data_IF_199533750905
#
_entry.id   IF_199533750905
#
_cell.length_a   1.000
_cell.length_b   1.000
_cell.length_c   1.000
_cell.angle_alpha   90.00
_cell.angle_beta   90.00
_cell.angle_gamma   90.00
#
_symmetry.space_group_name_H-M   'P 1'
#
loop_
_entity.id
_entity.type
_entity.pdbx_description
1 polymer ?
#
# COMPACT_ATOMS: atom_id res chain seq x y z
N UNK A 1 -1.63 -2.08 21.69
CA UNK A 1 -0.34 -2.25 20.70
C UNK A 1 -1.57 -2.75 19.70
N UNK A 2 -1.47 -1.13 18.53
CA UNK A 2 -1.95 -1.18 17.67
C UNK A 2 -1.74 -2.06 16.61
N UNK A 3 -2.15 -3.45 16.08
CA UNK A 3 -1.86 -4.54 16.00
C UNK A 3 -2.33 -4.00 14.29
N UNK A 4 -1.02 -4.43 13.53
CA UNK A 4 -1.49 -3.71 11.94
C UNK A 4 -2.41 -4.84 11.28
N UNK A 5 -3.12 -4.46 10.47
CA UNK A 5 -4.24 -5.25 10.38
C UNK A 5 -3.76 -6.43 9.80
N UNK A 6 -4.47 -7.43 10.29
CA UNK A 6 -3.74 -9.01 9.49
C UNK A 6 -3.91 -8.98 7.39
N UNK A 7 -4.81 -8.27 7.08
CA UNK A 7 -4.61 -8.06 5.61
C UNK A 7 -3.83 -7.03 5.26
N UNK A 8 -2.77 -6.16 6.00
CA UNK A 8 -1.30 -5.49 5.49
C UNK A 8 -0.74 -6.48 5.81
N UNK A 9 -0.62 -7.42 6.82
CA UNK A 9 0.79 -8.59 6.46
C UNK A 9 0.52 -9.55 5.60
N UNK A 10 -0.97 -9.77 5.10
CA UNK A 10 -1.06 -11.07 4.02
C UNK A 10 -0.80 -9.82 2.53
N UNK A 11 -0.92 -9.31 2.25
CA UNK A 11 -0.11 -8.02 1.31
C UNK A 11 1.12 -8.09 1.31
N UNK A 12 2.08 -8.00 2.13
CA UNK A 12 3.69 -7.66 2.41
C UNK A 12 3.86 -9.41 1.85
N UNK A 13 3.45 -10.29 2.92
CA UNK A 13 3.86 -11.70 2.23
C UNK A 13 3.18 -12.15 1.00
N UNK A 14 2.36 -11.67 -0.04
CA UNK A 14 1.99 -11.67 -1.46
C UNK A 14 3.23 -11.05 -1.87
N UNK A 15 3.79 -10.12 -1.80
CA UNK A 15 4.90 -9.67 -2.57
C UNK A 15 5.94 -10.74 -2.71
N UNK A 16 6.28 -11.05 -1.00
CA UNK A 16 7.01 -12.29 -0.92
C UNK A 16 7.27 -13.46 -1.74
N UNK A 17 5.85 -13.72 -2.09
CA UNK A 17 5.48 -14.46 -2.41
C UNK A 17 4.78 -14.29 -4.45
N UNK A 18 5.87 -13.29 -4.97
CA UNK A 18 5.57 -12.57 -6.29
C UNK A 18 4.43 -12.16 -6.61
N UNK A 19 3.10 -12.22 -5.88
CA UNK A 19 1.47 -11.89 -6.11
C UNK A 19 1.46 -10.65 -5.84
N UNK A 20 2.66 -9.67 -7.03
CA UNK A 20 2.47 -8.52 -7.01
C UNK A 20 0.85 -7.96 -6.90
N UNK A 21 -0.12 -8.60 -7.55
CA UNK A 21 -1.54 -7.98 -7.81
C UNK A 21 -2.26 -8.25 -6.54
N UNK A 22 -2.25 -9.34 -5.92
CA UNK A 22 -2.99 -9.77 -4.99
C UNK A 22 -2.19 -8.40 -3.85
N UNK A 23 -1.24 -8.44 -3.36
CA UNK A 23 -0.47 -7.21 -2.89
C UNK A 23 -0.84 -6.20 -3.11
N UNK A 24 -1.19 -5.54 -4.11
CA UNK A 24 -1.70 -3.85 -4.74
C UNK A 24 -3.23 -4.18 -4.05
N UNK A 25 -4.18 -4.80 -4.79
CA UNK A 25 -5.51 -4.85 -4.11
C UNK A 25 -5.46 -4.94 -2.64
N UNK A 26 -4.81 -5.57 -1.91
CA UNK A 26 -5.20 -5.52 -0.41
C UNK A 26 -5.11 -3.94 -0.09
N UNK A 27 -3.77 -3.53 -0.08
CA UNK A 27 -2.87 -2.23 0.06
C UNK A 27 -3.83 -1.45 -0.22
N UNK A 28 -4.25 -1.47 -1.22
CA UNK A 28 -5.30 -0.62 -2.53
C UNK A 28 -6.51 -0.29 -1.12
N UNK A 29 -7.51 -1.32 -0.87
CA UNK A 29 -8.68 -1.49 -0.06
C UNK A 29 -8.24 -0.92 1.15
N UNK A 30 -6.98 -1.20 2.09
CA UNK A 30 -7.18 -0.54 3.35
C UNK A 30 -6.73 0.75 3.32
N UNK A 31 -5.79 1.18 2.38
CA UNK A 31 -5.21 2.57 2.13
C UNK A 31 -6.47 3.80 1.62
N UNK A 32 -7.40 2.97 1.05
CA UNK A 32 -9.14 3.46 0.85
C UNK A 32 -9.84 3.81 2.15
N UNK A 33 -9.46 2.69 3.42
CA UNK A 33 -9.77 2.86 4.89
C UNK A 33 -9.26 3.65 5.44
N UNK A 34 -8.27 5.09 4.67
CA UNK A 34 -7.98 5.88 5.55
C UNK A 34 -6.21 5.34 6.07
N UNK A 35 -6.00 4.31 6.42
CA UNK A 35 -4.66 3.67 7.20
C UNK A 35 -3.71 4.04 7.03
N UNK A 36 -3.07 4.80 7.35
CA UNK A 36 -1.77 5.29 7.32
C UNK A 36 -0.62 4.69 6.53
N UNK A 37 -0.36 3.65 7.57
CA UNK A 37 0.20 2.57 6.37
C UNK A 37 0.56 1.85 5.41
N UNK A 38 -1.03 1.39 5.42
CA UNK A 38 -1.58 1.05 3.64
C UNK A 38 -1.48 1.92 2.94
N UNK A 39 -1.78 3.49 2.59
CA UNK A 39 -1.48 5.01 2.18
C UNK A 39 0.01 5.03 1.72
N UNK A 40 0.78 4.63 2.75
CA UNK A 40 2.35 4.45 2.40
C UNK A 40 2.58 3.31 1.48
N UNK A 41 2.56 2.52 2.13
CA UNK A 41 2.66 1.14 0.91
C UNK A 41 2.15 1.10 0.06
N UNK A 42 0.49 1.91 -0.24
CA UNK A 42 0.37 1.83 -1.69
C UNK A 42 0.77 2.95 -2.56
N UNK A 43 1.49 4.12 -1.78
CA UNK A 43 2.11 4.93 -2.65
C UNK A 43 3.71 3.77 -2.97
N UNK A 44 4.51 3.09 -2.12
CA UNK A 44 5.37 2.34 -2.80
C UNK A 44 4.74 1.32 -3.81
N UNK A 45 4.40 0.58 -3.96
CA UNK A 45 2.88 -0.12 -4.85
C UNK A 45 3.63 0.89 -6.60
N UNK A 46 2.68 2.57 -6.36
CA UNK A 46 3.21 3.10 -7.27
C UNK A 46 4.42 2.97 -7.98
N UNK A 47 5.00 3.62 -6.85
CA UNK A 47 6.58 4.09 -7.15
C UNK A 47 7.58 3.07 -7.84
N UNK A 48 7.42 1.39 -7.64
CA UNK A 48 7.69 0.55 -7.71
C UNK A 48 7.20 0.03 -9.25
N UNK A 49 5.97 0.18 -9.51
CA UNK A 49 5.31 -0.72 -10.56
C UNK A 49 4.89 -2.09 -9.98
N UNK A 50 4.75 -2.09 -8.60
CA UNK A 50 4.35 -3.67 -8.41
C UNK A 50 2.76 -4.01 -8.12
N UNK A 51 2.18 -4.95 -8.88
CA UNK A 51 0.76 -5.19 -9.52
C UNK A 51 0.09 -3.90 -9.67
N UNK A 52 0.41 -3.14 -10.12
CA UNK A 52 0.06 -1.63 -11.01
C UNK A 52 1.19 -0.83 -11.44
N UNK A 53 1.22 -0.34 -12.84
CA UNK A 53 2.09 0.05 -13.45
C UNK A 53 2.66 1.02 -12.65
N UNK A 54 4.10 1.51 -12.86
CA UNK A 54 4.38 2.47 -12.16
C UNK A 54 4.10 4.18 -12.41
N UNK A 55 4.08 4.70 -11.42
CA UNK A 55 3.10 6.29 -11.23
C UNK A 55 3.60 7.21 -10.02
N UNK A 56 4.79 7.55 -9.99
CA UNK A 56 5.06 8.29 -9.08
C UNK A 56 4.48 9.64 -8.55
N UNK A 57 3.67 9.87 -9.69
CA UNK A 57 2.52 11.60 -9.38
C UNK A 57 1.46 10.47 -8.39
N UNK A 58 1.36 9.48 -8.21
CA UNK A 58 0.33 8.41 -7.44
C UNK A 58 1.04 8.11 -6.46
N UNK A 59 2.36 7.69 -6.46
CA UNK A 59 2.84 7.63 -5.05
C UNK A 59 2.96 8.71 -4.17
N UNK A 60 3.15 9.70 -4.86
CA UNK A 60 3.49 11.13 -4.07
C UNK A 60 2.32 11.36 -3.12
N UNK A 61 1.14 11.77 -4.36
CA UNK A 61 -0.48 11.78 -3.41
C UNK A 61 -0.35 10.72 -2.13
N UNK A 62 -0.23 9.42 -2.40
CA UNK A 62 -0.78 8.44 -1.58
C UNK A 62 0.15 8.58 -0.26
N UNK A 63 1.64 8.95 -0.71
CA UNK A 63 2.47 9.32 0.92
C UNK A 63 2.29 10.52 1.31
N UNK A 64 1.40 11.80 0.99
CA UNK A 64 1.15 12.80 1.36
C UNK A 64 -0.03 12.69 2.00
N UNK A 65 -0.69 11.89 1.52
CA UNK A 65 -2.01 11.47 2.50
C UNK A 65 -1.68 10.53 3.97
N UNK A 66 -0.77 9.83 3.76
CA UNK A 66 -0.21 8.87 4.56
C UNK A 66 0.64 10.43 5.90
N UNK A 67 1.49 10.84 5.19
CA UNK A 67 1.94 11.89 6.35
C UNK A 67 1.19 12.75 7.22
N UNK A 68 -0.33 12.90 6.48
CA UNK A 68 -1.40 14.26 6.92
C UNK A 68 -1.62 13.21 8.45
N UNK A 69 -1.71 12.00 8.82
CA UNK A 69 -2.21 11.48 9.61
C UNK A 69 -1.70 10.87 10.77
N UNK A 70 -0.12 11.12 10.57
CA UNK A 70 1.20 10.96 11.31
C UNK A 70 1.85 11.88 11.80
#
# INVERSE_FOLDING_TARGET
MEQDPPELQEAVRAIGAGDFRRSFTLVEQLARLGQPLAQHFLGWHYHMGIGAGQNDDRAVEWWLRAARQG
#
